data_IF_673094172580
#
_entry.id   IF_673094172580
#
_cell.length_a   1.000
_cell.length_b   1.000
_cell.length_c   1.000
_cell.angle_alpha   90.00
_cell.angle_beta   90.00
_cell.angle_gamma   90.00
#
_symmetry.space_group_name_H-M   'P 1'
#
loop_
_entity.id
_entity.type
_entity.pdbx_description
1 polymer ?
#
# COMPACT_ATOMS: atom_id res chain seq x y z
N UNK A 1 6.38 4.63 -15.61
CA UNK A 1 4.69 3.99 -15.19
C UNK A 1 4.56 3.12 -14.54
N UNK A 2 3.97 2.81 -13.32
CA UNK A 2 3.50 2.04 -12.81
C UNK A 2 3.09 0.51 -13.27
N UNK A 3 3.59 -0.32 -13.14
CA UNK A 3 2.99 -2.02 -13.57
C UNK A 3 1.93 -2.11 -12.82
N UNK A 4 0.49 -2.00 -13.13
CA UNK A 4 -0.72 -2.56 -12.54
C UNK A 4 -0.55 -3.92 -12.04
N UNK A 5 -1.36 -4.44 -11.22
CA UNK A 5 -1.33 -6.26 -11.19
C UNK A 5 -2.95 -6.36 -10.92
N UNK A 6 -3.39 -7.11 -11.57
CA UNK A 6 -4.62 -7.20 -11.02
C UNK A 6 -4.89 -7.98 -9.39
N UNK A 7 -4.28 -8.01 -8.92
CA UNK A 7 -3.98 -7.87 -7.33
C UNK A 7 -4.20 -6.74 -6.40
N UNK A 8 -3.87 -5.69 -7.39
CA UNK A 8 -3.86 -3.94 -6.33
C UNK A 8 -4.88 -3.83 -6.22
N UNK A 9 -4.76 -3.32 -5.36
CA UNK A 9 -6.18 -2.25 -4.18
C UNK A 9 -6.85 -1.71 -5.61
N UNK A 10 -8.17 -1.57 -5.48
CA UNK A 10 -9.15 -0.33 -5.89
C UNK A 10 -8.91 0.50 -5.11
N UNK A 11 -9.52 2.04 -5.53
CA UNK A 11 -9.57 3.20 -4.51
C UNK A 11 -10.44 3.11 -3.70
N UNK A 12 -11.60 2.43 -3.66
CA UNK A 12 -12.90 2.45 -2.91
C UNK A 12 -12.40 1.43 -1.49
N UNK A 13 -11.49 0.40 -2.30
CA UNK A 13 -11.16 -0.57 -1.31
C UNK A 13 -9.68 0.19 -0.29
N UNK A 14 -8.78 0.89 -1.08
CA UNK A 14 -8.12 1.84 -0.22
C UNK A 14 -8.33 2.87 0.60
N UNK A 15 -9.78 3.38 0.17
CA UNK A 15 -10.23 4.09 1.20
C UNK A 15 -10.43 4.10 2.66
N UNK A 16 -10.60 2.27 2.85
CA UNK A 16 -11.44 1.72 4.14
C UNK A 16 -9.92 1.32 4.75
N UNK A 17 -8.97 1.58 4.02
CA UNK A 17 -7.76 0.70 4.52
C UNK A 17 -6.80 2.21 5.05
N UNK A 18 -6.61 3.00 4.04
CA UNK A 18 -6.03 4.20 4.46
C UNK A 18 -5.84 4.69 5.80
N UNK A 19 -7.11 4.80 6.66
CA UNK A 19 -7.47 5.23 7.83
C UNK A 19 -6.87 4.51 8.78
N UNK A 20 -6.71 3.24 8.76
CA UNK A 20 -6.17 2.22 9.75
C UNK A 20 -4.78 2.01 9.57
N UNK A 21 -3.78 3.03 8.68
CA UNK A 21 -2.45 2.83 8.48
C UNK A 21 -1.66 3.81 9.43
N UNK A 22 -0.58 3.63 9.89
CA UNK A 22 0.71 4.48 11.09
C UNK A 22 0.34 5.47 10.08
N UNK A 23 -0.05 7.00 10.78
CA UNK A 23 0.62 7.88 10.04
C UNK A 23 2.26 7.90 10.01
N UNK A 24 2.85 8.76 9.63
CA UNK A 24 4.54 9.27 9.61
C UNK A 24 5.01 9.33 10.69
N UNK A 25 5.22 8.89 11.58
CA UNK A 25 5.93 9.00 12.74
C UNK A 25 7.32 9.76 12.12
N UNK A 26 7.56 11.37 12.96
CA UNK A 26 8.41 12.47 12.34
C UNK A 26 10.17 11.92 13.13
N UNK A 27 10.05 10.31 13.53
CA UNK A 27 11.35 10.09 13.83
C UNK A 27 11.36 8.76 13.72
N UNK A 28 12.75 8.53 13.01
CA UNK A 28 13.09 6.75 13.07
C UNK A 28 13.31 7.13 11.16
N UNK A 29 13.41 6.14 10.86
CA UNK A 29 13.85 5.83 8.96
C UNK A 29 13.30 6.59 8.76
N UNK A 30 12.70 7.11 7.66
CA UNK A 30 12.24 7.71 6.50
C UNK A 30 11.75 6.51 5.71
N UNK A 31 10.16 6.71 6.03
CA UNK A 31 10.06 6.10 4.75
C UNK A 31 10.03 5.92 3.61
N UNK A 32 10.17 5.42 2.12
CA UNK A 32 10.47 5.47 0.65
C UNK A 32 9.73 5.20 0.04
N UNK A 33 8.63 4.16 0.47
CA UNK A 33 7.52 3.68 -0.35
C UNK A 33 6.57 3.93 0.18
N UNK A 34 5.70 4.40 -0.33
CA UNK A 34 3.78 4.55 -0.03
C UNK A 34 3.10 3.22 0.04
N UNK A 35 2.60 3.27 1.26
CA UNK A 35 1.90 2.42 2.34
C UNK A 35 1.28 1.32 0.95
N UNK A 36 0.35 2.10 0.02
CA UNK A 36 -0.70 1.35 -1.05
C UNK A 36 0.03 0.18 -1.61
N UNK A 37 1.75 0.79 -2.05
CA UNK A 37 2.39 0.29 -3.15
C UNK A 37 2.79 -0.89 -2.26
N UNK A 38 3.00 -0.83 -0.78
CA UNK A 38 3.76 -2.04 0.17
C UNK A 38 2.40 -2.97 0.11
N UNK A 39 1.19 -2.74 -0.03
CA UNK A 39 0.14 -3.66 0.47
C UNK A 39 0.00 -3.92 -1.08
N UNK A 40 -0.57 -3.69 -2.58
CA UNK A 40 -0.11 -3.81 -3.17
C UNK A 40 0.72 -5.01 -3.64
N UNK A 41 1.89 -4.80 -3.28
CA UNK A 41 3.08 -6.07 -3.91
C UNK A 41 2.87 -7.25 -2.30
N UNK A 42 2.05 -6.89 -1.53
CA UNK A 42 1.68 -8.34 -0.41
C UNK A 42 0.29 -8.95 -0.84
N UNK A 43 -0.30 -8.44 -1.46
CA UNK A 43 -1.43 -9.08 -2.34
C UNK A 43 -0.93 -9.92 -3.53
N UNK A 44 -0.17 -9.21 -4.59
CA UNK A 44 0.51 -9.95 -5.82
C UNK A 44 0.78 -11.54 -5.31
N UNK A 45 1.95 -11.39 -4.32
CA UNK A 45 2.29 -12.64 -3.47
C UNK A 45 1.25 -13.43 -3.11
N UNK A 46 0.00 -13.15 -2.57
CA UNK A 46 -0.51 -13.92 -1.97
C UNK A 46 -1.76 -14.56 -2.32
N UNK A 47 -1.99 -13.52 -3.74
CA UNK A 47 -3.19 -14.12 -4.90
C UNK A 47 -2.37 -14.38 -6.51
N UNK A 48 -1.56 -14.30 -6.02
CA UNK A 48 -0.79 -14.98 -7.18
C UNK A 48 -0.73 -16.47 -7.22
#
# INVERSE_FOLDING_TARGET
>A
MRKTYPTDLTDAEWNYIEPHMPAPKGYGRPRTHDLREILNAVFYVLKS
#
